data_IF_264461856631
#
_entry.id   IF_264461856631
#
_cell.length_a   1.000
_cell.length_b   1.000
_cell.length_c   1.000
_cell.angle_alpha   90.00
_cell.angle_beta   90.00
_cell.angle_gamma   90.00
#
_symmetry.space_group_name_H-M   'P 1'
#
loop_
_entity.id
_entity.type
_entity.pdbx_description
1 polymer ?
#
# COMPACT_ATOMS: atom_id res chain seq x y z
N UNK A 1 -15.10 31.44 -34.50
CA UNK A 1 -15.54 31.89 -33.87
C UNK A 1 -15.83 31.69 -32.02
N UNK A 2 -14.56 31.36 -31.12
CA UNK A 2 -14.53 31.09 -30.21
C UNK A 2 -15.25 31.47 -28.97
N UNK A 3 -15.83 30.15 -28.82
CA UNK A 3 -16.73 30.87 -26.89
C UNK A 3 -16.20 29.68 -26.14
N UNK A 4 -15.11 30.09 -25.73
CA UNK A 4 -14.73 29.73 -24.33
C UNK A 4 -15.59 30.49 -23.55
N UNK A 5 -16.66 29.51 -22.73
CA UNK A 5 -16.82 30.10 -21.53
C UNK A 5 -16.26 28.85 -20.37
N UNK A 6 -15.14 29.79 -19.86
CA UNK A 6 -14.47 29.22 -18.88
C UNK A 6 -15.58 29.42 -17.40
N UNK A 7 -16.51 28.25 -16.98
CA UNK A 7 -16.88 27.97 -15.28
C UNK A 7 -15.80 28.04 -14.15
N UNK A 8 -15.15 29.16 -13.91
CA UNK A 8 -14.52 28.97 -12.37
C UNK A 8 -15.48 30.26 -11.52
N UNK A 9 -16.65 29.96 -11.51
CA UNK A 9 -17.12 30.34 -10.10
C UNK A 9 -18.41 29.95 -9.91
N UNK A 10 -18.05 28.67 -8.43
CA UNK A 10 -18.87 29.23 -7.24
C UNK A 10 -18.79 27.77 -6.19
N UNK A 11 -17.32 28.17 -5.60
CA UNK A 11 -17.11 27.81 -4.51
C UNK A 11 -16.54 28.68 -4.10
N UNK A 12 -16.90 29.56 -3.44
CA UNK A 12 -16.06 30.91 -2.10
C UNK A 12 -17.40 31.21 -1.13
N UNK A 13 -17.46 29.67 -0.69
CA UNK A 13 -18.36 30.29 0.95
C UNK A 13 -17.50 29.35 1.75
N UNK A 14 -16.53 30.05 2.27
CA UNK A 14 -15.82 29.81 3.80
C UNK A 14 -14.70 29.82 3.53
N UNK A 15 -13.96 31.12 4.09
CA UNK A 15 -12.51 31.88 4.36
C UNK A 15 -12.61 31.38 5.34
N UNK A 16 -12.63 30.32 6.17
CA UNK A 16 -12.24 29.95 7.36
C UNK A 16 -10.46 29.17 7.17
N UNK A 17 -9.58 29.88 7.71
CA UNK A 17 -8.32 28.88 7.27
C UNK A 17 -8.54 27.66 7.84
N UNK A 18 -8.39 27.04 6.62
CA UNK A 18 -8.53 25.34 7.36
C UNK A 18 -7.44 25.46 8.06
N UNK A 19 -7.21 25.43 9.40
CA UNK A 19 -5.84 25.23 10.60
C UNK A 19 -5.75 23.82 10.44
N UNK A 20 -4.84 23.02 10.32
CA UNK A 20 -4.40 21.53 10.22
C UNK A 20 -5.55 21.26 10.98
N UNK A 21 -5.50 19.64 10.16
CA UNK A 21 -6.98 18.88 10.52
C UNK A 21 -6.37 18.35 11.92
N UNK A 22 -7.61 17.98 13.32
CA UNK A 22 -6.84 18.04 14.15
C UNK A 22 -6.31 15.95 14.17
N UNK A 23 -5.84 15.07 15.17
CA UNK A 23 -5.73 13.83 15.34
C UNK A 23 -7.00 13.04 15.06
N UNK A 24 -8.12 13.71 15.51
CA UNK A 24 -9.30 13.03 15.76
C UNK A 24 -9.98 12.49 14.51
N UNK A 25 -9.96 13.93 12.95
CA UNK A 25 -10.36 14.28 12.22
C UNK A 25 -9.41 13.24 11.00
N UNK A 26 -8.01 13.44 11.62
CA UNK A 26 -7.15 12.39 10.62
C UNK A 26 -7.27 10.90 10.98
N UNK A 27 -7.20 10.40 12.02
CA UNK A 27 -8.24 9.19 12.34
C UNK A 27 -9.32 8.97 11.76
N UNK A 28 -10.18 9.64 11.31
CA UNK A 28 -11.31 9.25 10.73
C UNK A 28 -10.96 9.23 9.52
N UNK A 29 -10.19 9.96 8.82
CA UNK A 29 -10.03 9.92 6.97
C UNK A 29 -8.91 8.73 7.10
N UNK A 30 -7.92 7.94 7.71
CA UNK A 30 -7.55 6.81 7.68
C UNK A 30 -8.45 5.98 7.43
N UNK A 31 -9.31 5.61 8.89
CA UNK A 31 -10.49 4.40 9.25
C UNK A 31 -11.52 4.50 7.42
N UNK A 32 -11.29 5.86 7.08
CA UNK A 32 -12.34 5.69 6.23
C UNK A 32 -11.70 4.91 4.59
N UNK A 33 -10.74 5.82 4.67
CA UNK A 33 -9.57 5.58 3.30
C UNK A 33 -9.50 4.21 3.67
N UNK A 34 -9.12 3.47 4.29
CA UNK A 34 -8.89 2.07 4.67
C UNK A 34 -10.05 1.15 4.70
N UNK A 35 -11.23 1.80 4.73
CA UNK A 35 -12.91 0.67 4.01
C UNK A 35 -13.33 1.12 2.74
N UNK A 36 -12.66 2.11 2.04
CA UNK A 36 -12.98 2.51 0.60
C UNK A 36 -12.15 1.70 -0.07
N UNK A 37 -10.71 1.15 0.45
CA UNK A 37 -9.89 0.69 -0.17
C UNK A 37 -9.69 -0.63 0.17
N UNK A 38 -10.51 -1.36 0.79
CA UNK A 38 -10.87 -2.75 0.78
C UNK A 38 -12.21 -3.14 0.88
N UNK A 39 -13.08 -2.07 0.27
CA UNK A 39 -14.41 -2.40 -0.62
C UNK A 39 -13.72 -2.34 -1.86
N UNK A 40 -13.06 -1.48 -2.70
CA UNK A 40 -13.05 -1.22 -4.29
C UNK A 40 -12.34 -1.38 -4.75
N UNK A 41 -10.67 -2.16 -3.86
CA UNK A 41 -9.77 -2.74 -4.11
C UNK A 41 -9.15 -3.92 -4.25
N UNK A 42 -9.91 -4.36 -3.44
CA UNK A 42 -9.62 -5.78 -2.71
C UNK A 42 -10.19 -7.10 -3.73
N UNK A 43 -9.48 -8.23 -3.94
CA UNK A 43 -9.71 -8.96 -5.06
C UNK A 43 -10.10 -10.42 -4.50
N UNK A 44 -11.19 -10.42 -3.58
CA UNK A 44 -11.43 -11.81 -2.69
C UNK A 44 -10.62 -13.41 -3.34
N UNK A 45 -11.26 -13.48 -4.83
CA UNK A 45 -10.57 -14.73 -5.42
C UNK A 45 -9.61 -14.95 -5.57
N UNK A 46 -8.53 -13.90 -5.81
CA UNK A 46 -6.99 -13.61 -6.16
C UNK A 46 -6.24 -13.49 -4.79
N UNK A 47 -6.89 -12.85 -3.97
CA UNK A 47 -6.57 -12.50 -2.16
C UNK A 47 -5.22 -11.59 -2.58
N UNK A 48 -5.45 -10.66 -3.61
CA UNK A 48 -4.75 -9.14 -3.87
C UNK A 48 -5.77 -8.10 -4.16
N UNK A 49 -4.48 -6.87 -4.04
CA UNK A 49 -5.21 -5.77 -4.72
C UNK A 49 -5.60 -5.57 -5.95
N UNK A 50 -6.49 -4.77 -6.38
CA UNK A 50 -6.23 -4.84 -7.71
C UNK A 50 -5.47 -3.42 -8.07
N UNK A 51 -5.06 -2.56 -9.23
CA UNK A 51 -4.34 -1.56 -9.83
C UNK A 51 -4.50 -0.29 -10.00
N UNK A 52 -6.69 -0.59 -10.38
CA UNK A 52 -7.21 0.39 -10.22
C UNK A 52 -8.59 -0.04 -10.18
N UNK A 53 -9.86 0.94 -10.02
CA UNK A 53 -11.03 0.45 -9.82
C UNK A 53 -11.95 1.32 -10.78
N UNK A 54 -12.88 0.19 -11.44
CA UNK A 54 -13.42 0.36 -12.29
C UNK A 54 -14.67 1.51 -12.09
N UNK A 55 -15.57 2.30 -12.91
CA UNK A 55 -16.16 2.89 -12.92
C UNK A 55 -17.65 2.48 -12.22
N UNK A 56 -17.78 1.84 -12.02
CA UNK A 56 -18.70 0.95 -10.73
C UNK A 56 -18.55 0.88 -9.41
N UNK A 57 -17.06 1.21 -8.99
CA UNK A 57 -16.87 1.00 -8.26
C UNK A 57 -16.01 -0.04 -7.46
N UNK A 58 -15.61 -1.01 -8.31
CA UNK A 58 -15.40 -2.40 -8.09
C UNK A 58 -14.10 -2.25 -8.76
N UNK A 59 -13.45 -3.68 -8.04
CA UNK A 59 -11.87 -4.19 -8.55
C UNK A 59 -12.01 -4.36 -9.87
N UNK A 60 -10.62 -3.68 -10.48
CA UNK A 60 -10.57 -4.20 -11.67
C UNK A 60 -9.62 -5.63 -11.53
N UNK A 61 -9.44 -6.47 -13.23
CA UNK A 61 -9.04 -7.19 -13.56
C UNK A 61 -7.62 -7.52 -12.75
N UNK A 62 -6.75 -6.32 -13.01
CA UNK A 62 -5.31 -6.24 -13.47
C UNK A 62 -4.62 -6.26 -11.63
N UNK A 63 -3.67 -6.90 -11.09
CA UNK A 63 -3.52 -6.54 -9.61
C UNK A 63 -2.80 -5.20 -9.26
N UNK A 64 -2.18 -4.65 -8.16
CA UNK A 64 -1.63 -3.59 -8.00
C UNK A 64 -0.12 -4.14 -8.61
N UNK A 65 0.42 -3.04 -8.75
CA UNK A 65 2.28 -3.28 -8.77
C UNK A 65 2.70 -3.07 -7.14
N UNK A 66 3.60 -3.76 -7.20
CA UNK A 66 4.67 -3.93 -5.91
C UNK A 66 4.46 -2.59 -5.10
N UNK A 67 5.30 -1.21 -5.96
CA UNK A 67 4.90 -0.13 -5.23
C UNK A 67 3.90 0.44 -4.77
N UNK A 68 2.23 0.25 -5.23
CA UNK A 68 1.35 0.19 -4.56
C UNK A 68 1.08 -0.59 -3.76
N UNK A 69 0.93 -1.36 -3.19
CA UNK A 69 1.52 -2.53 -2.28
C UNK A 69 2.38 -2.15 -0.93
N UNK A 70 3.32 -1.80 -1.40
CA UNK A 70 4.28 -0.77 -0.82
C UNK A 70 3.93 0.28 0.61
N UNK A 71 3.42 1.25 -0.46
CA UNK A 71 2.73 2.40 0.18
C UNK A 71 1.17 1.69 1.19
N UNK A 72 0.49 0.92 0.55
CA UNK A 72 -0.65 -0.11 1.39
C UNK A 72 -0.01 -0.40 2.85
N UNK A 73 0.96 -1.11 2.94
CA UNK A 73 1.78 -1.25 3.78
C UNK A 73 2.41 -0.63 5.06
N UNK A 74 2.85 0.52 4.05
CA UNK A 74 3.24 1.64 5.31
C UNK A 74 2.26 2.52 6.14
N UNK A 75 1.25 2.32 5.29
CA UNK A 75 -0.17 2.99 5.96
C UNK A 75 -0.88 2.53 6.57
N UNK A 76 -1.24 1.16 6.88
CA UNK A 76 -1.57 0.28 7.16
C UNK A 76 -0.84 -0.11 8.62
N UNK A 77 0.89 -0.43 8.55
CA UNK A 77 1.67 -0.66 9.72
C UNK A 77 1.48 1.40 10.82
N UNK A 78 1.53 2.31 9.92
CA UNK A 78 1.34 3.27 10.59
C UNK A 78 0.24 3.48 11.81
N UNK A 79 -0.87 2.90 11.34
CA UNK A 79 -1.98 3.12 11.77
C UNK A 79 -1.67 2.17 13.14
N UNK A 80 -1.61 0.61 13.04
CA UNK A 80 -1.50 -0.27 14.02
C UNK A 80 -1.38 0.54 15.20
N UNK A 81 -0.30 1.38 15.71
CA UNK A 81 -0.49 1.81 16.81
C UNK A 81 -1.60 2.49 17.37
N UNK A 82 -2.88 3.05 16.37
CA UNK A 82 -3.69 4.07 16.68
C UNK A 82 -5.11 3.03 17.28
N UNK A 83 -5.49 2.19 16.19
CA UNK A 83 -6.32 0.90 16.30
C UNK A 83 -5.87 -0.16 15.88
N UNK A 84 -5.03 -0.89 16.98
CA UNK A 84 -4.56 -2.47 16.18
C UNK A 84 -5.64 -3.74 16.24
N UNK A 85 -6.92 -3.27 17.02
CA UNK A 85 -7.80 -4.39 16.36
C UNK A 85 -8.21 -4.21 14.50
N UNK A 86 -8.44 -3.29 14.14
CA UNK A 86 -8.63 -2.40 12.80
C UNK A 86 -7.54 -3.11 12.05
N UNK A 87 -6.19 -2.41 12.01
CA UNK A 87 -5.49 -2.23 11.12
C UNK A 87 -4.48 -3.35 11.49
N UNK A 88 -4.42 -4.68 12.19
CA UNK A 88 -3.38 -6.05 12.48
C UNK A 88 -3.91 -6.60 11.62
N UNK A 89 -5.07 -7.33 11.54
CA UNK A 89 -5.98 -8.19 10.46
C UNK A 89 -5.75 -7.54 9.00
N UNK A 90 -5.85 -6.23 8.69
CA UNK A 90 -5.61 -5.40 7.53
C UNK A 90 -4.07 -5.11 6.82
N UNK A 91 -3.29 -5.15 8.03
CA UNK A 91 -2.10 -5.63 7.21
C UNK A 91 -1.34 -6.80 7.03
N UNK A 92 -2.01 -8.13 7.82
CA UNK A 92 -1.82 -9.25 7.80
C UNK A 92 -2.40 -10.07 6.31
N UNK A 93 -3.53 -9.21 5.91
CA UNK A 93 -4.32 -9.59 4.68
C UNK A 93 -3.01 -9.18 3.18
N UNK A 94 -2.88 -7.59 3.54
CA UNK A 94 -1.92 -7.14 2.72
C UNK A 94 -0.51 -8.07 2.64
N UNK A 95 -0.22 -8.11 3.86
CA UNK A 95 1.24 -9.08 4.13
C UNK A 95 1.16 -10.15 3.30
N UNK A 96 -0.35 -11.30 3.34
CA UNK A 96 -0.38 -12.69 2.74
C UNK A 96 -0.33 -12.17 1.41
N UNK A 97 -0.89 -11.11 0.82
CA UNK A 97 -1.16 -10.71 -0.82
C UNK A 97 0.32 -10.51 -1.49
N UNK A 98 1.41 -9.97 -0.76
CA UNK A 98 2.93 -9.10 -1.06
C UNK A 98 3.39 -10.65 -1.23
N UNK A 99 3.12 -11.64 -0.56
CA UNK A 99 3.63 -12.90 -0.67
C UNK A 99 3.71 -13.38 -2.12
N UNK A 100 2.84 -13.48 -3.20
CA UNK A 100 2.54 -13.54 -4.59
C UNK A 100 3.80 -12.77 -5.09
N UNK A 101 4.05 -12.21 -4.64
CA UNK A 101 5.13 -11.25 -5.12
C UNK A 101 6.72 -11.38 -4.93
N UNK A 102 6.81 -12.82 -4.63
CA UNK A 102 8.13 -13.64 -3.70
C UNK A 102 8.48 -14.14 -5.18
N UNK A 103 9.88 -13.68 -5.22
CA UNK A 103 10.39 -14.77 -6.19
C UNK A 103 12.41 -14.77 -5.59
N UNK A 104 12.81 -15.52 -6.36
CA UNK A 104 13.96 -15.91 -6.07
C UNK A 104 14.92 -16.27 -7.12
N UNK A 105 16.08 -15.00 -7.62
CA UNK A 105 16.82 -15.70 -8.66
C UNK A 105 18.48 -15.29 -7.90
N UNK A 106 18.97 -16.18 -8.72
CA UNK A 106 20.60 -16.55 -7.85
C UNK A 106 20.88 -16.68 -6.59
N UNK A 107 20.24 -17.02 -5.74
CA UNK A 107 19.82 -17.15 -4.26
C UNK A 107 19.63 -16.12 -3.75
N UNK A 108 19.27 -15.07 -4.30
CA UNK A 108 18.95 -13.71 -3.82
C UNK A 108 17.32 -13.69 -3.37
N UNK A 109 16.76 -13.46 -2.89
CA UNK A 109 15.20 -13.67 -2.94
C UNK A 109 14.48 -11.90 -2.44
N UNK A 110 13.67 -11.48 -3.29
CA UNK A 110 12.91 -10.43 -3.72
C UNK A 110 11.69 -10.10 -4.27
N UNK A 111 11.32 -9.54 -3.81
CA UNK A 111 9.68 -8.95 -4.22
C UNK A 111 9.55 -8.33 -5.42
N UNK A 112 8.98 -9.49 -6.57
CA UNK A 112 8.78 -8.65 -8.15
C UNK A 112 7.78 -7.71 -8.70
N UNK A 113 8.16 -6.93 -9.48
CA UNK A 113 6.77 -5.62 -9.57
C UNK A 113 5.43 -6.38 -9.64
N UNK A 114 5.31 -7.75 -10.30
CA UNK A 114 4.09 -7.76 -10.89
C UNK A 114 3.84 -9.42 -9.81
N UNK A 115 2.47 -9.77 -9.62
CA UNK A 115 2.14 -11.13 -8.59
C UNK A 115 2.28 -12.62 -9.90
N UNK A 116 3.43 -13.62 -9.55
CA UNK A 116 3.43 -14.72 -9.77
C UNK A 116 3.66 -15.09 -11.40
N UNK A 117 4.75 -14.37 -11.38
CA UNK A 117 5.67 -14.31 -13.05
C UNK A 117 6.89 -15.44 -12.81
N UNK A 118 6.91 -16.08 -13.82
CA UNK A 118 8.05 -17.05 -13.98
C UNK A 118 9.38 -16.67 -14.14
N UNK A 119 10.20 -15.16 -14.34
CA UNK A 119 10.84 -14.33 -14.70
C UNK A 119 10.43 -12.93 -14.32
N UNK A 120 10.49 -12.30 -12.98
CA UNK A 120 9.86 -10.95 -12.68
C UNK A 120 11.08 -10.16 -13.09
N UNK A 121 10.71 -8.99 -13.61
CA UNK A 121 11.36 -7.53 -13.07
C UNK A 121 11.40 -7.55 -11.15
N UNK A 122 12.60 -7.41 -10.92
CA UNK A 122 12.43 -7.12 -9.31
C UNK A 122 13.18 -5.78 -9.30
N UNK A 123 12.80 -4.71 -8.36
CA UNK A 123 13.44 -3.36 -8.35
C UNK A 123 13.71 -2.88 -6.97
N UNK A 124 14.90 -2.48 -6.36
CA UNK A 124 15.78 -2.47 -5.50
C UNK A 124 15.19 -1.46 -4.26
N UNK A 125 14.24 -0.43 -4.96
CA UNK A 125 13.55 0.79 -4.36
C UNK A 125 12.06 0.07 -3.96
N UNK A 126 11.21 -0.49 -4.91
CA UNK A 126 9.97 -1.41 -4.61
C UNK A 126 10.32 -2.28 -2.87
N UNK A 127 11.60 -2.69 -3.02
CA UNK A 127 12.06 -3.89 -2.44
C UNK A 127 12.36 -3.21 -0.83
N UNK A 128 13.12 -1.87 -0.96
CA UNK A 128 13.13 -0.98 0.04
C UNK A 128 11.63 0.09 0.80
N UNK A 129 10.97 -0.08 0.32
CA UNK A 129 9.67 0.03 0.56
C UNK A 129 8.70 -0.67 1.42
N UNK A 130 8.91 -1.99 0.54
CA UNK A 130 8.51 -3.14 1.69
C UNK A 130 9.53 -3.54 2.97
N UNK A 131 10.92 -3.28 3.02
CA UNK A 131 11.35 -3.57 4.02
C UNK A 131 11.06 -2.25 4.67
N UNK A 132 10.60 -0.91 4.68
CA UNK A 132 10.92 -0.44 5.70
C UNK A 132 9.16 -0.72 6.07
N UNK A 133 8.49 -0.52 5.42
CA UNK A 133 6.92 -1.02 6.28
C UNK A 133 6.42 -2.28 6.59
N UNK A 134 7.63 -3.51 6.61
CA UNK A 134 7.73 -4.70 7.25
C UNK A 134 8.57 -4.34 8.91
N UNK A 135 9.22 -3.27 8.54
CA UNK A 135 10.06 -2.85 10.08
C UNK A 135 9.16 -2.09 10.67
N UNK A 136 8.53 -1.39 10.46
CA UNK A 136 7.55 -0.57 11.10
C UNK A 136 6.51 -1.56 11.39
N UNK A 137 5.56 -2.65 10.83
CA UNK A 137 5.13 -3.32 11.51
C UNK A 137 5.78 -4.75 12.46
N UNK A 138 6.86 -4.61 12.10
CA UNK A 138 7.48 -5.32 13.39
C UNK A 138 7.63 -4.22 14.59
N UNK A 139 7.87 -3.36 14.81
CA UNK A 139 7.89 -2.45 15.59
C UNK A 139 6.65 -2.30 16.11
N UNK A 140 5.50 -2.05 15.20
CA UNK A 140 3.95 -1.96 16.37
C UNK A 140 3.55 -3.42 16.68
N UNK A 141 4.01 -4.52 16.38
CA UNK A 141 3.40 -6.26 16.85
C UNK A 141 4.27 -6.84 17.45
N UNK A 142 5.16 -6.96 16.80
CA UNK A 142 6.70 -7.73 17.14
C UNK A 142 6.32 -8.70 17.13
N UNK A 143 5.30 -9.23 15.85
CA UNK A 143 5.96 -10.49 14.95
C UNK A 143 7.10 -10.86 14.13
N UNK A 144 7.57 -12.41 14.78
CA UNK A 144 9.05 -12.33 14.12
C UNK A 144 9.26 -12.05 12.60
N UNK A 145 7.94 -12.53 11.99
CA UNK A 145 7.97 -12.83 10.32
C UNK A 145 8.00 -11.79 9.76
N UNK A 146 7.41 -10.46 10.14
CA UNK A 146 7.65 -9.41 9.84
C UNK A 146 9.04 -8.69 9.34
N UNK A 147 9.57 -8.95 10.79
CA UNK A 147 11.14 -8.80 10.50
C UNK A 147 12.13 -9.72 9.76
N UNK A 148 11.78 -10.97 9.88
CA UNK A 148 12.55 -11.85 8.60
C UNK A 148 12.27 -11.49 7.56
N UNK A 149 11.18 -10.97 7.37
CA UNK A 149 10.95 -10.76 5.46
C UNK A 149 11.64 -9.42 5.37
N UNK A 150 11.89 -8.34 6.43
CA UNK A 150 12.04 -7.19 6.09
C UNK A 150 13.39 -7.53 5.55
N UNK A 151 14.12 -7.92 6.37
CA UNK A 151 15.64 -8.57 6.48
C UNK A 151 16.04 -9.11 5.12
N UNK A 152 15.11 -10.27 4.41
CA UNK A 152 15.15 -10.62 3.10
C UNK A 152 15.36 -9.76 2.17
N UNK A 153 13.71 -8.74 2.07
CA UNK A 153 13.57 -8.22 1.36
C UNK A 153 14.95 -6.71 1.20
N UNK A 154 15.45 -6.31 2.19
CA UNK A 154 16.52 -5.41 2.20
C UNK A 154 17.83 -6.50 1.98
N UNK A 155 18.10 -7.49 1.77
CA UNK A 155 19.75 -8.23 1.37
C UNK A 155 19.21 -8.25 -0.02
N UNK A 156 18.15 -7.96 -1.00
CA UNK A 156 18.23 -7.89 -2.27
C UNK A 156 18.29 -6.54 -2.77
N UNK A 157 17.90 -5.20 -1.67
CA UNK A 157 18.20 -4.47 -1.99
C UNK A 157 19.67 -3.78 -1.59
N UNK A 158 20.37 -4.21 -0.82
CA UNK A 158 22.09 -4.20 -1.01
C UNK A 158 22.39 -5.08 -2.23
N UNK A 159 22.12 -6.03 -3.01
CA UNK A 159 22.68 -6.54 -3.85
C UNK A 159 22.79 -5.39 -4.64
N UNK A 160 21.83 -4.17 -4.92
CA UNK A 160 22.57 -3.59 -5.75
C UNK A 160 23.26 -2.50 -5.82
N UNK A 161 23.90 -2.40 -4.69
CA UNK A 161 25.27 -1.72 -4.35
C UNK A 161 26.78 -2.00 -5.19
N UNK A 162 26.96 -1.39 -5.44
CA UNK A 162 28.87 -1.49 -6.34
C UNK A 162 29.55 -1.12 -5.39
#
# INVERSE_FOLDING_TARGET
>A
MSLFISLPLLLAVSGAPMGAPDRRTLGAWVEEAAGRIESAYWMPERRLYADFVKPDGKAGEDPCFLWGMGVLLSGYAAAIPANPARFRPLFEQAFRAIEAYWSEARGIGGYAVWPRQADPDRYHDDNAWVALALTEAYEATRLPAYLKRAVEAHRFVMSGED
#
